data_IF_239323209733
#
_entry.id   IF_239323209733
#
_cell.length_a   1.000
_cell.length_b   1.000
_cell.length_c   1.000
_cell.angle_alpha   90.00
_cell.angle_beta   90.00
_cell.angle_gamma   90.00
#
_symmetry.space_group_name_H-M   'P 1'
#
loop_
_entity.id
_entity.type
_entity.pdbx_description
1 polymer ?
#
# COMPACT_ATOMS: atom_id res chain seq x y z
N UNK A 1 22.96 -14.03 -20.42
CA UNK A 1 22.46 -13.02 -19.05
C UNK A 1 21.41 -12.24 -19.82
N UNK A 2 20.11 -12.79 -18.78
CA UNK A 2 19.05 -12.16 -19.16
C UNK A 2 19.03 -11.08 -18.71
N UNK A 3 19.05 -9.75 -19.76
CA UNK A 3 18.89 -8.49 -19.63
C UNK A 3 17.32 -7.77 -18.46
N UNK A 4 17.85 -6.73 -17.26
CA UNK A 4 16.16 -6.32 -17.06
C UNK A 4 15.85 -4.94 -17.82
N UNK A 5 15.22 -5.35 -18.88
CA UNK A 5 14.71 -4.67 -19.77
C UNK A 5 13.49 -3.67 -18.98
N UNK A 6 12.72 -4.02 -17.81
CA UNK A 6 12.40 -3.59 -17.16
C UNK A 6 13.23 -2.24 -16.70
N UNK A 7 13.80 -2.48 -15.58
CA UNK A 7 14.58 -1.26 -15.25
C UNK A 7 15.12 -0.57 -16.17
N UNK A 8 16.05 -0.73 -17.31
CA UNK A 8 16.97 -0.20 -18.14
C UNK A 8 16.05 0.47 -19.11
N UNK A 9 14.93 0.09 -19.99
CA UNK A 9 14.74 0.21 -21.00
C UNK A 9 13.06 1.23 -20.84
N UNK A 10 12.14 0.66 -19.87
CA UNK A 10 11.20 1.14 -20.37
C UNK A 10 10.58 2.63 -19.64
N UNK A 11 10.10 3.55 -19.59
CA UNK A 11 9.69 4.96 -19.15
C UNK A 11 9.32 4.47 -17.61
N UNK A 12 9.70 5.59 -16.42
CA UNK A 12 8.55 6.05 -15.71
C UNK A 12 7.12 5.79 -15.88
N UNK A 13 6.70 6.38 -16.48
CA UNK A 13 4.81 5.98 -17.10
C UNK A 13 4.67 5.27 -17.11
N UNK A 14 5.20 4.28 -18.13
CA UNK A 14 4.66 2.88 -18.65
C UNK A 14 5.04 2.02 -17.42
N UNK A 15 5.57 2.25 -16.58
CA UNK A 15 5.53 1.26 -15.39
C UNK A 15 4.89 1.64 -14.11
N UNK A 16 4.31 3.19 -14.12
CA UNK A 16 3.15 3.65 -13.67
C UNK A 16 1.85 2.96 -14.18
N UNK A 17 1.84 3.00 -15.46
CA UNK A 17 0.53 2.28 -15.99
C UNK A 17 0.33 0.69 -16.40
N UNK A 18 1.58 -0.21 -16.00
CA UNK A 18 1.26 -1.15 -15.29
C UNK A 18 0.99 -1.67 -13.93
N UNK A 19 1.62 -0.50 -12.81
CA UNK A 19 1.06 -0.55 -11.76
C UNK A 19 -0.59 0.09 -11.76
N UNK A 20 -1.23 0.63 -12.90
CA UNK A 20 -2.64 0.53 -12.65
C UNK A 20 -3.49 -0.31 -13.24
N UNK A 21 -2.72 -1.43 -13.93
CA UNK A 21 -3.42 -2.71 -14.29
C UNK A 21 -3.37 -3.60 -13.06
N UNK A 22 -2.87 -3.51 -11.90
CA UNK A 22 -2.63 -5.01 -10.97
C UNK A 22 -3.83 -4.65 -9.59
N UNK A 23 -4.66 -4.97 -9.94
CA UNK A 23 -6.07 -5.15 -9.22
C UNK A 23 -5.37 -5.90 -7.80
N UNK A 24 -4.68 -6.68 -7.18
CA UNK A 24 -4.43 -6.97 -6.03
C UNK A 24 -3.33 -5.83 -4.86
N UNK A 25 -4.10 -5.84 -3.89
CA UNK A 25 -2.98 -4.74 -3.06
C UNK A 25 -1.71 -5.69 -2.75
N UNK A 26 -1.72 -6.30 -2.48
CA UNK A 26 -0.61 -7.55 -2.16
C UNK A 26 -0.06 -7.83 -3.74
N UNK A 27 0.11 -7.57 -4.96
CA UNK A 27 0.75 -7.06 -5.85
C UNK A 27 1.43 -6.36 -6.16
N UNK A 28 0.33 -5.31 -5.78
CA UNK A 28 1.30 -3.46 -5.69
C UNK A 28 2.07 -3.34 -4.85
N UNK A 29 1.84 -3.94 -3.22
CA UNK A 29 2.75 -3.54 -2.02
C UNK A 29 4.17 -4.44 -2.58
N UNK A 30 3.90 -5.59 -3.25
CA UNK A 30 5.22 -6.30 -3.95
C UNK A 30 5.99 -5.34 -4.56
N UNK A 31 5.70 -4.46 -5.44
CA UNK A 31 6.31 -3.71 -6.36
C UNK A 31 7.20 -2.84 -6.25
N UNK A 32 6.57 -1.91 -4.72
CA UNK A 32 7.26 -1.05 -3.91
C UNK A 32 8.93 -1.60 -3.02
N UNK A 33 8.82 -3.07 -3.53
CA UNK A 33 10.32 -3.56 -2.78
C UNK A 33 10.75 -4.36 -3.77
N UNK A 34 10.95 -4.19 -4.84
CA UNK A 34 11.94 -4.58 -6.28
C UNK A 34 13.28 -3.73 -6.27
N UNK A 35 13.04 -2.47 -6.33
CA UNK A 35 14.18 -1.33 -6.15
C UNK A 35 13.69 0.14 -5.97
N UNK A 36 14.61 0.73 -5.67
CA UNK A 36 14.27 2.60 -5.50
C UNK A 36 13.24 2.90 -6.19
N UNK A 37 13.46 3.36 -7.56
CA UNK A 37 12.63 3.25 -8.86
C UNK A 37 11.11 2.87 -8.76
N UNK A 38 11.06 1.74 -8.75
CA UNK A 38 9.55 1.75 -8.38
C UNK A 38 9.05 1.56 -6.97
N UNK A 39 9.16 1.95 -5.44
CA UNK A 39 8.93 2.15 -4.61
C UNK A 39 8.46 3.84 -4.91
N UNK A 40 9.58 4.74 -5.47
CA UNK A 40 8.74 6.13 -5.77
C UNK A 40 8.13 5.81 -6.79
N UNK A 41 7.62 5.24 -7.83
CA UNK A 41 6.36 5.41 -8.58
C UNK A 41 5.23 4.53 -8.02
N UNK A 42 5.21 3.59 -7.30
CA UNK A 42 4.63 3.17 -6.41
C UNK A 42 3.72 4.13 -5.81
N UNK A 43 4.60 4.79 -4.84
CA UNK A 43 3.70 5.82 -4.17
C UNK A 43 3.14 6.67 -5.17
N UNK A 44 3.03 7.33 -6.00
CA UNK A 44 3.23 8.49 -7.05
C UNK A 44 1.59 7.91 -7.22
N UNK A 45 1.93 6.27 -7.62
CA UNK A 45 0.71 6.07 -8.68
C UNK A 45 -0.90 5.67 -7.73
N UNK A 46 -0.03 5.17 -6.29
CA UNK A 46 -1.45 4.80 -4.84
C UNK A 46 -2.12 6.14 -5.01
N UNK A 47 -3.60 5.60 -5.24
CA UNK A 47 -4.93 6.83 -5.02
C UNK A 47 -5.80 6.52 -3.54
N UNK A 48 -5.25 5.53 -2.89
CA UNK A 48 -6.10 4.61 -2.18
C UNK A 48 -5.09 3.92 -0.94
N UNK A 49 -5.76 4.03 0.14
CA UNK A 49 -4.72 3.18 1.20
C UNK A 49 -5.79 2.79 2.49
N UNK A 50 -5.53 1.43 2.63
CA UNK A 50 -6.97 1.03 3.85
C UNK A 50 -5.40 0.95 5.29
N UNK A 51 -5.61 1.20 6.37
CA UNK A 51 -5.55 1.24 7.64
C UNK A 51 -6.26 0.61 8.51
N UNK A 52 -5.34 -0.47 8.94
CA UNK A 52 -5.67 -1.05 10.14
C UNK A 52 -5.39 -0.90 11.70
N UNK A 53 -5.28 0.27 12.26
CA UNK A 53 -4.83 0.62 13.59
C UNK A 53 -5.48 0.80 14.36
N UNK A 54 -5.13 0.74 16.28
CA UNK A 54 -5.80 1.45 16.90
C UNK A 54 -5.50 2.68 17.23
N UNK A 55 -4.50 3.10 16.60
CA UNK A 55 -4.32 4.80 16.55
C UNK A 55 -3.82 5.28 15.41
N UNK A 56 -4.93 5.18 13.89
CA UNK A 56 -4.97 5.78 13.14
C UNK A 56 -4.39 6.97 12.61
N UNK A 57 -4.99 8.14 13.71
CA UNK A 57 -4.15 9.45 13.62
C UNK A 57 -2.62 9.75 13.22
N UNK A 58 -1.32 8.81 13.92
CA UNK A 58 -0.61 9.04 14.08
C UNK A 58 0.00 8.21 12.32
N UNK A 59 -0.66 7.77 12.12
CA UNK A 59 -0.31 7.60 10.63
C UNK A 59 -0.71 8.07 9.66
N UNK A 60 -1.68 8.91 9.32
CA UNK A 60 -2.34 9.81 8.73
C UNK A 60 -1.28 10.95 8.08
N UNK A 61 -0.68 11.43 9.04
CA UNK A 61 0.47 12.52 8.68
C UNK A 61 1.81 11.68 7.84
N UNK A 62 2.17 10.44 7.98
CA UNK A 62 2.99 10.35 7.69
C UNK A 62 2.65 9.38 5.99
N UNK A 63 1.04 9.11 5.99
CA UNK A 63 0.69 8.99 4.79
C UNK A 63 1.10 10.10 4.01
N UNK A 64 0.52 11.44 4.19
CA UNK A 64 0.80 12.38 3.54
C UNK A 64 1.67 12.79 2.76
N UNK A 65 3.13 12.49 3.48
CA UNK A 65 4.45 12.65 3.26
C UNK A 65 4.65 11.87 2.24
N UNK A 66 4.57 10.30 2.24
CA UNK A 66 4.88 9.54 1.49
C UNK A 66 4.02 9.03 0.23
N UNK A 67 2.65 9.39 0.14
CA UNK A 67 1.92 9.23 -1.09
C UNK A 67 1.47 10.63 -1.59
N UNK A 68 1.42 11.32 -2.27
CA UNK A 68 1.36 12.52 -2.94
C UNK A 68 -0.31 12.78 -3.43
N UNK A 69 -0.44 11.22 -4.00
CA UNK A 69 -1.46 11.61 -4.75
C UNK A 69 -3.21 10.92 -4.30
N UNK A 70 -2.15 10.61 -3.11
CA UNK A 70 -3.81 10.27 -2.19
C UNK A 70 -4.94 10.60 -1.96
N UNK A 71 -6.02 10.10 -2.54
CA UNK A 71 -7.44 10.80 -2.60
C UNK A 71 -8.72 10.00 -1.60
N UNK A 72 -7.96 8.76 -1.15
CA UNK A 72 -8.87 8.22 -0.31
C UNK A 72 -8.17 7.60 0.77
N UNK A 73 -8.12 7.46 2.25
CA UNK A 73 -7.68 6.59 3.15
C UNK A 73 -9.20 5.65 3.83
N UNK A 74 -9.17 4.75 4.14
CA UNK A 74 -9.72 3.77 4.59
C UNK A 74 -8.94 3.42 6.21
N UNK A 75 -9.95 3.86 7.06
CA UNK A 75 -9.54 3.12 8.70
C UNK A 75 -10.72 2.16 8.41
N UNK A 76 -9.87 0.96 8.95
CA UNK A 76 -10.68 -0.09 9.26
C UNK A 76 -10.56 -0.26 10.85
N UNK A 77 -11.43 0.16 11.41
CA UNK A 77 -11.76 0.07 12.64
C UNK A 77 -11.88 -1.43 13.42
N UNK A 78 -11.75 -2.13 13.11
CA UNK A 78 -12.29 -3.56 13.22
C UNK A 78 -11.60 -4.35 14.02
N UNK A 79 -10.90 -3.79 14.97
CA UNK A 79 -10.23 -4.29 16.40
C UNK A 79 -10.77 -3.79 17.35
N UNK A 80 -12.46 -3.70 17.59
CA UNK A 80 -12.51 -4.14 18.87
C UNK A 80 -12.70 -5.93 18.64
N UNK A 81 -11.56 -6.90 18.83
CA UNK A 81 -11.97 -7.72 19.60
C UNK A 81 -12.55 -8.21 20.33
N UNK A 82 -14.25 -8.21 20.58
CA UNK A 82 -14.23 -8.63 21.93
C UNK A 82 -13.45 -10.12 22.09
N UNK A 83 -13.06 -9.73 23.39
CA UNK A 83 -12.20 -10.85 23.59
C UNK A 83 -13.71 -12.12 24.02
N UNK A 84 -13.44 -13.37 23.60
CA UNK A 84 -14.57 -14.47 23.76
C UNK A 84 -14.92 -13.93 25.55
N UNK A 85 -16.00 -13.83 25.32
CA UNK A 85 -16.23 -13.30 26.83
C UNK A 85 -16.58 -15.09 27.85
N UNK A 86 -15.23 -15.24 28.48
CA UNK A 86 -15.08 -16.57 28.66
C UNK A 86 -16.27 -16.76 29.73
N UNK A 87 -18.11 -17.43 29.34
CA UNK A 87 -18.86 -17.86 30.30
C UNK A 87 -18.05 -18.56 30.62
N UNK A 88 -17.26 -18.79 32.16
CA UNK A 88 -17.03 -19.42 33.37
C UNK A 88 -18.59 -19.46 33.70
N UNK A 89 -18.95 -20.46 32.76
CA UNK A 89 -20.22 -21.44 34.14
C UNK A 89 -19.34 -22.36 35.12
N UNK A 90 -18.83 -22.52 36.21
CA UNK A 90 -18.82 -23.34 36.88
C UNK A 90 -18.77 -22.37 38.08
#
# INVERSE_FOLDING_TARGET
MKSDLINAVLPDELIEEIFGHLESKLSRDACSLVCKRWLSLERLSRFSISISSSTPESYIRLLSTVFVNLRSVYIDERRTMSLPVLCVRL
#
